data_IF_730447404775
#
_entry.id   IF_730447404775
#
_cell.length_a   1.000
_cell.length_b   1.000
_cell.length_c   1.000
_cell.angle_alpha   90.00
_cell.angle_beta   90.00
_cell.angle_gamma   90.00
#
_symmetry.space_group_name_H-M   'P 1'
#
loop_
_entity.id
_entity.type
_entity.pdbx_description
1 polymer ?
#
# COMPACT_ATOMS: atom_id res chain seq x y z
N UNK A 1 -17.08 23.46 4.06
CA UNK A 1 -18.15 21.92 4.02
C UNK A 1 -19.31 22.35 3.35
N UNK A 2 -19.52 23.08 2.70
CA UNK A 2 -20.26 23.13 1.22
C UNK A 2 -20.50 22.22 0.06
N UNK A 3 -19.66 21.34 -0.03
CA UNK A 3 -19.96 20.21 -1.00
C UNK A 3 -19.77 18.83 -0.60
N UNK A 4 -20.04 18.40 0.86
CA UNK A 4 -20.04 17.63 1.80
C UNK A 4 -21.34 17.16 1.53
N UNK A 5 -23.00 17.24 1.41
CA UNK A 5 -24.13 17.16 0.96
C UNK A 5 -23.64 16.48 -0.46
N UNK A 6 -22.92 16.55 -1.49
CA UNK A 6 -22.53 15.91 -3.08
C UNK A 6 -21.99 15.04 -2.38
N UNK A 7 -20.79 15.34 -1.98
CA UNK A 7 -20.11 13.94 -1.58
C UNK A 7 -21.04 12.90 -0.86
N UNK A 8 -21.88 12.85 0.37
CA UNK A 8 -22.53 11.66 0.67
C UNK A 8 -23.39 11.28 -0.59
N UNK A 9 -24.43 12.34 -1.06
CA UNK A 9 -24.76 11.53 -2.60
C UNK A 9 -24.65 10.47 -3.27
N UNK A 10 -23.16 10.97 -4.12
CA UNK A 10 -22.30 10.55 -4.52
C UNK A 10 -21.71 9.38 -4.07
N UNK A 11 -21.58 8.91 -3.00
CA UNK A 11 -21.21 7.79 -1.71
C UNK A 11 -22.80 7.11 -2.07
N UNK A 12 -23.42 7.44 -1.80
CA UNK A 12 -25.15 6.77 -1.54
C UNK A 12 -25.09 5.85 -2.83
N UNK A 13 -25.27 6.79 -4.00
CA UNK A 13 -25.37 6.16 -5.43
C UNK A 13 -24.13 5.20 -5.73
N UNK A 14 -23.06 5.20 -5.56
CA UNK A 14 -21.89 4.58 -5.66
C UNK A 14 -22.27 3.03 -4.52
N UNK A 15 -22.82 3.31 -3.66
CA UNK A 15 -23.15 2.49 -3.01
C UNK A 15 -23.88 1.37 -3.16
N UNK A 16 -24.98 2.09 -3.76
CA UNK A 16 -26.38 1.36 -4.61
C UNK A 16 -25.93 0.48 -5.68
N UNK A 17 -25.15 1.64 -6.87
CA UNK A 17 -24.46 0.58 -7.72
C UNK A 17 -23.57 -0.91 -7.43
N UNK A 18 -22.66 -0.37 -6.33
CA UNK A 18 -21.99 -1.99 -5.36
C UNK A 18 -22.63 -2.80 -5.15
N UNK A 19 -23.87 -2.58 -4.54
CA UNK A 19 -24.93 -3.70 -4.50
C UNK A 19 -25.38 -4.53 -5.40
N UNK A 20 -26.02 -3.76 -6.86
CA UNK A 20 -26.24 -4.12 -7.87
C UNK A 20 -25.05 -4.93 -8.46
N UNK A 21 -23.98 -4.88 -8.56
CA UNK A 21 -22.78 -5.47 -9.07
C UNK A 21 -22.68 -6.45 -8.05
N UNK A 22 -22.71 -6.22 -6.54
CA UNK A 22 -23.26 -7.74 -5.90
C UNK A 22 -23.34 -8.86 -6.26
N UNK A 23 -24.83 -8.60 -6.31
CA UNK A 23 -25.81 -9.51 -7.23
C UNK A 23 -25.55 -10.19 -8.83
N UNK A 24 -24.96 -9.17 -9.46
CA UNK A 24 -24.69 -9.69 -10.79
C UNK A 24 -23.65 -10.17 -10.77
N UNK A 25 -22.73 -10.17 -10.03
CA UNK A 25 -21.00 -11.59 -9.98
C UNK A 25 -21.39 -12.29 -8.91
N UNK A 26 -22.81 -12.33 -7.86
CA UNK A 26 -22.59 -13.49 -7.26
C UNK A 26 -21.54 -13.35 -5.88
N UNK A 27 -21.32 -12.02 -5.81
CA UNK A 27 -20.85 -11.41 -4.51
C UNK A 27 -21.45 -10.97 -3.42
N UNK A 28 -21.19 -11.17 -2.13
CA UNK A 28 -21.83 -10.84 -1.12
C UNK A 28 -22.36 -8.88 -1.11
N UNK A 29 -23.56 -8.79 -1.67
CA UNK A 29 -24.17 -7.50 -1.95
C UNK A 29 -23.87 -6.25 -0.93
N UNK A 30 -24.10 -6.52 0.66
CA UNK A 30 -23.59 -5.49 1.71
C UNK A 30 -22.45 -5.44 1.40
N UNK A 31 -21.44 -6.26 1.33
CA UNK A 31 -19.79 -5.83 1.36
C UNK A 31 -19.44 -4.97 -0.04
N UNK A 32 -19.75 -4.98 -0.98
CA UNK A 32 -19.71 -4.72 -2.53
C UNK A 32 -19.93 -3.41 -2.22
N UNK A 33 -21.43 -3.09 -1.64
CA UNK A 33 -22.19 -1.78 -1.17
C UNK A 33 -21.25 -1.26 -0.19
N UNK A 34 -20.87 -1.38 0.80
CA UNK A 34 -20.81 -0.64 1.79
C UNK A 34 -18.58 -0.54 1.20
N UNK A 35 -17.84 -1.40 0.59
CA UNK A 35 -16.78 -1.23 0.33
C UNK A 35 -16.95 -0.11 -0.95
N UNK A 36 -17.63 0.13 -1.63
CA UNK A 36 -17.55 0.98 -3.13
C UNK A 36 -17.89 2.44 -2.06
N UNK A 37 -19.11 2.27 -1.68
CA UNK A 37 -19.35 3.68 -0.56
C UNK A 37 -18.13 4.39 0.32
N UNK A 38 -17.65 3.63 0.90
CA UNK A 38 -16.78 4.01 1.95
C UNK A 38 -15.66 4.53 1.23
N UNK A 39 -15.14 4.10 0.27
CA UNK A 39 -14.24 4.49 -0.75
C UNK A 39 -13.98 5.97 -1.55
N UNK A 40 -15.26 5.80 -2.00
CA UNK A 40 -16.19 7.57 -2.50
C UNK A 40 -16.01 8.18 -1.24
N UNK A 41 -16.75 7.92 0.26
CA UNK A 41 -16.69 8.74 0.39
C UNK A 41 -15.34 9.51 0.85
N UNK A 42 -14.36 8.73 1.78
CA UNK A 42 -13.59 8.75 1.91
C UNK A 42 -12.25 9.99 0.71
N UNK A 43 -12.12 9.36 -0.04
CA UNK A 43 -12.08 10.03 -1.71
C UNK A 43 -12.71 11.37 -1.70
N UNK A 44 -13.93 11.73 -1.54
CA UNK A 44 -14.77 13.04 -1.60
C UNK A 44 -14.43 13.87 -0.28
N UNK A 45 -14.13 13.29 0.67
CA UNK A 45 -13.48 14.06 2.01
C UNK A 45 -12.51 14.59 1.75
N UNK A 46 -11.06 13.48 1.11
CA UNK A 46 -10.03 14.04 1.02
C UNK A 46 -10.01 15.25 -0.20
N UNK A 47 -10.55 15.73 -1.29
CA UNK A 47 -10.41 16.47 -2.38
C UNK A 47 -11.60 17.48 -1.53
N UNK A 48 -12.34 17.59 -0.69
CA UNK A 48 -12.69 18.44 -0.32
C UNK A 48 -11.90 19.54 0.82
N UNK A 49 -10.56 18.70 1.87
CA UNK A 49 -9.78 18.96 2.59
C UNK A 49 -8.63 19.95 1.54
N UNK A 50 -8.34 21.56 2.47
CA UNK A 50 -7.69 22.40 1.70
C UNK A 50 -6.41 21.87 1.40
N UNK A 51 -5.43 21.67 0.78
CA UNK A 51 -4.31 21.36 0.36
C UNK A 51 -3.45 22.32 1.35
N UNK A 52 -2.89 21.63 2.29
CA UNK A 52 -2.07 22.27 3.41
C UNK A 52 -0.29 21.89 2.41
N UNK A 53 0.45 22.98 2.30
CA UNK A 53 1.81 22.20 1.88
C UNK A 53 2.21 21.53 3.14
N UNK A 54 3.21 20.54 2.22
CA UNK A 54 3.67 19.54 2.91
C UNK A 54 4.99 19.84 3.83
N UNK A 55 3.99 19.93 5.54
CA UNK A 55 5.78 20.30 5.93
C UNK A 55 6.50 18.87 5.70
N UNK A 56 7.21 18.86 5.48
CA UNK A 56 8.88 17.86 5.33
C UNK A 56 8.60 17.73 7.00
N UNK A 57 8.24 15.82 7.34
CA UNK A 57 8.53 15.64 8.85
C UNK A 57 9.86 15.25 8.89
N UNK A 58 10.68 15.57 9.53
CA UNK A 58 12.10 14.40 9.84
C UNK A 58 11.95 13.03 9.88
N UNK A 59 12.57 12.18 9.55
CA UNK A 59 12.44 10.61 8.87
C UNK A 59 12.13 10.14 10.21
N UNK A 60 12.71 10.23 11.16
CA UNK A 60 12.57 9.64 12.28
C UNK A 60 11.12 10.00 12.85
N UNK A 61 10.85 10.89 13.07
CA UNK A 61 9.15 11.39 12.93
C UNK A 61 8.20 10.81 12.05
N UNK A 62 8.59 10.71 11.16
CA UNK A 62 7.60 9.90 10.03
C UNK A 62 7.54 8.38 10.28
N UNK A 63 8.93 7.90 10.29
CA UNK A 63 9.12 6.14 11.01
C UNK A 63 7.84 5.86 12.10
N UNK A 64 8.47 6.81 12.70
CA UNK A 64 7.12 6.47 14.04
C UNK A 64 6.18 6.88 14.24
N UNK A 65 5.79 7.28 13.54
CA UNK A 65 4.03 7.39 13.00
C UNK A 65 4.18 6.37 12.06
N UNK A 66 4.22 5.77 11.59
CA UNK A 66 3.82 5.14 10.61
C UNK A 66 3.95 3.48 11.25
N UNK A 67 5.02 3.14 11.81
CA UNK A 67 5.18 1.96 12.75
C UNK A 67 3.60 1.25 13.24
N UNK A 68 2.99 2.26 13.94
CA UNK A 68 1.67 1.58 14.98
C UNK A 68 0.73 1.35 13.90
N UNK A 69 0.53 2.32 12.89
CA UNK A 69 0.08 1.86 11.71
C UNK A 69 -0.41 0.40 11.21
N UNK A 70 1.10 0.19 10.75
CA UNK A 70 1.32 -1.27 9.88
C UNK A 70 1.16 -2.50 11.18
N UNK A 71 1.79 -2.21 11.83
CA UNK A 71 1.44 -3.06 13.19
C UNK A 71 -0.47 -3.42 13.17
N UNK A 72 -0.90 -2.66 13.40
CA UNK A 72 -2.41 -2.53 13.51
C UNK A 72 -2.52 -3.53 12.26
N UNK A 73 -2.44 -3.02 10.59
CA UNK A 73 -2.52 -3.61 9.81
C UNK A 73 -2.13 -5.08 9.84
N UNK A 74 -0.63 -5.46 10.27
CA UNK A 74 -0.27 -6.68 10.12
C UNK A 74 -0.76 -7.71 11.14
N UNK A 75 -1.64 -7.36 12.27
CA UNK A 75 -2.43 -7.86 13.28
C UNK A 75 -3.46 -8.28 12.37
N UNK A 76 -4.14 -7.19 11.63
CA UNK A 76 -5.62 -7.21 11.20
C UNK A 76 -5.30 -8.39 9.80
N UNK A 77 -4.21 -8.56 9.20
CA UNK A 77 -4.12 -9.89 7.77
C UNK A 77 -3.64 -10.34 8.71
N UNK A 78 -3.05 -11.02 9.75
CA UNK A 78 -3.35 -12.37 10.69
C UNK A 78 -4.47 -12.81 10.97
N UNK A 79 -5.15 -12.20 11.75
CA UNK A 79 -6.12 -12.96 12.14
C UNK A 79 -7.50 -13.06 11.02
N UNK A 80 -6.89 -12.26 10.07
CA UNK A 80 -7.79 -12.31 8.61
C UNK A 80 -7.56 -13.41 7.83
N UNK A 81 -6.44 -13.98 7.41
CA UNK A 81 -5.78 -14.83 7.16
C UNK A 81 -5.57 -16.54 7.54
N UNK A 82 -5.75 -15.90 9.33
CA UNK A 82 -6.34 -17.24 10.07
C UNK A 82 -7.59 -17.70 9.83
N UNK A 83 -8.55 -16.62 10.22
CA UNK A 83 -9.73 -16.86 9.70
C UNK A 83 -10.78 -17.32 8.55
N UNK A 84 -10.01 -17.53 7.59
CA UNK A 84 -9.94 -18.25 6.03
C UNK A 84 -8.74 -19.14 5.97
N UNK A 85 -8.11 -19.74 7.13
CA UNK A 85 -7.28 -21.13 7.21
C UNK A 85 -6.27 -21.39 6.38
N UNK A 86 -5.77 -19.97 6.32
CA UNK A 86 -3.77 -20.28 5.54
C UNK A 86 -3.76 -21.28 6.73
N UNK A 87 -2.32 -21.95 6.32
CA UNK A 87 -1.30 -22.09 6.89
C UNK A 87 -0.36 -21.03 7.36
N UNK A 88 0.46 -21.67 8.78
CA UNK A 88 0.71 -20.79 9.35
C UNK A 88 1.94 -19.95 8.81
N UNK A 89 2.62 -20.77 8.25
CA UNK A 89 3.60 -20.01 7.14
C UNK A 89 3.49 -19.00 6.22
N UNK A 90 1.83 -19.05 5.55
CA UNK A 90 1.32 -18.27 4.80
C UNK A 90 0.44 -17.08 5.34
N UNK A 91 0.39 -17.20 6.44
CA UNK A 91 0.31 -15.66 7.55
C UNK A 91 1.24 -15.00 7.77
N UNK A 92 2.30 -15.49 8.30
CA UNK A 92 3.29 -15.02 8.32
C UNK A 92 4.14 -14.00 6.94
N UNK A 93 3.95 -14.67 5.90
CA UNK A 93 4.53 -14.02 4.98
C UNK A 93 3.77 -12.57 4.24
N UNK A 94 2.50 -13.19 4.33
CA UNK A 94 1.04 -11.87 4.38
C UNK A 94 1.36 -10.67 5.19
N UNK A 95 1.73 -10.98 6.33
CA UNK A 95 2.39 -9.94 7.29
C UNK A 95 3.61 -9.57 7.08
N UNK A 96 4.91 -10.11 6.53
CA UNK A 96 5.79 -9.96 5.86
C UNK A 96 5.83 -8.99 4.58
N UNK A 97 4.86 -8.84 3.82
CA UNK A 97 4.53 -8.26 2.39
C UNK A 97 4.18 -6.77 3.75
N UNK A 98 3.18 -6.71 4.48
CA UNK A 98 2.53 -5.44 5.01
C UNK A 98 4.03 -4.56 5.52
N UNK A 99 5.27 -5.25 6.14
CA UNK A 99 6.62 -4.71 6.49
C UNK A 99 7.06 -4.18 5.27
N UNK A 100 7.09 -5.11 3.92
CA UNK A 100 7.96 -4.27 2.82
C UNK A 100 6.88 -3.39 2.63
N UNK A 101 5.44 -3.30 2.75
CA UNK A 101 4.89 -2.08 2.41
C UNK A 101 5.37 -0.75 3.32
N UNK A 102 6.06 -0.97 4.70
CA UNK A 102 6.28 0.45 5.50
C UNK A 102 7.31 0.51 4.54
N UNK A 103 8.63 -0.50 4.20
CA UNK A 103 10.19 -0.21 3.51
C UNK A 103 9.29 1.06 2.38
N UNK A 104 8.28 0.72 1.71
CA UNK A 104 8.10 1.27 0.79
C UNK A 104 7.60 2.91 1.33
N UNK A 105 6.74 3.11 1.86
CA UNK A 105 6.40 4.16 2.24
C UNK A 105 7.17 5.09 3.27
N UNK A 106 8.57 4.38 3.94
CA UNK A 106 9.32 5.18 4.15
C UNK A 106 10.23 6.05 3.39
N UNK A 107 10.54 5.13 2.14
CA UNK A 107 11.13 5.60 0.80
C UNK A 107 10.75 6.86 -0.11
N UNK A 108 9.38 6.76 0.28
CA UNK A 108 8.46 7.72 -0.50
C UNK A 108 8.15 8.59 0.00
N UNK A 109 8.44 8.98 1.59
CA UNK A 109 8.29 10.40 2.41
C UNK A 109 9.49 10.20 2.31
N UNK A 110 10.70 9.99 1.63
CA UNK A 110 12.26 10.47 1.83
C UNK A 110 12.00 12.19 1.43
N UNK A 111 12.59 12.94 1.40
CA UNK A 111 13.02 14.18 1.07
C UNK A 111 12.95 14.58 -0.22
N UNK A 112 12.03 14.86 -0.96
CA UNK A 112 11.89 14.78 -1.81
C UNK A 112 13.24 15.82 -3.10
N UNK A 113 13.76 14.71 -3.80
CA UNK A 113 14.72 14.65 -4.62
C UNK A 113 14.71 16.18 -5.41
N UNK A 114 15.97 16.96 -5.43
CA UNK A 114 16.18 18.35 -6.31
C UNK A 114 16.47 17.36 -7.77
N UNK A 115 15.29 18.66 -8.58
CA UNK A 115 15.66 19.01 -10.11
C UNK A 115 17.19 18.37 -10.47
N UNK A 116 17.53 16.94 -11.00
CA UNK A 116 18.99 16.71 -11.26
C UNK A 116 19.28 17.70 -12.63
N UNK A 117 20.59 18.08 -12.35
CA UNK A 117 21.53 19.05 -13.07
C UNK A 117 22.00 19.01 -14.14
N UNK A 118 21.64 17.35 -14.61
CA UNK A 118 22.08 17.38 -15.76
C UNK A 118 22.03 15.68 -16.39
N UNK A 119 21.66 15.18 -17.41
CA UNK A 119 21.73 13.56 -17.84
C UNK A 119 23.02 12.58 -17.82
N UNK A 120 24.36 13.68 -17.54
CA UNK A 120 25.63 12.75 -17.22
C UNK A 120 25.41 12.11 -15.48
N UNK A 121 24.23 13.02 -14.89
CA UNK A 121 23.68 12.46 -13.20
C UNK A 121 22.99 11.64 -13.19
N UNK A 122 21.90 12.25 -13.81
CA UNK A 122 20.66 11.15 -14.17
C UNK A 122 21.15 9.87 -14.39
N UNK A 123 22.00 9.42 -15.49
CA UNK A 123 22.46 7.98 -16.24
C UNK A 123 23.58 7.25 -15.18
N UNK A 124 24.32 8.25 -14.04
CA UNK A 124 25.05 8.12 -13.15
C UNK A 124 23.64 7.40 -11.84
N UNK A 125 23.28 8.15 -11.70
CA UNK A 125 22.25 7.78 -10.24
C UNK A 125 21.03 6.50 -10.95
N UNK A 126 20.63 6.41 -11.91
CA UNK A 126 20.18 5.54 -12.63
C UNK A 126 20.86 3.80 -12.74
N UNK A 127 22.43 3.75 -12.94
CA UNK A 127 22.82 2.82 -13.24
C UNK A 127 23.06 2.60 -11.53
N UNK A 128 23.42 3.20 -11.26
CA UNK A 128 24.00 2.87 -9.69
C UNK A 128 22.51 2.55 -8.51
N UNK A 129 21.58 3.34 -9.06
CA UNK A 129 20.01 2.53 -7.89
C UNK A 129 19.70 1.43 -8.67
N UNK A 130 20.14 0.80 -10.06
CA UNK A 130 19.62 -0.50 -10.71
C UNK A 130 20.98 -1.90 -10.16
N UNK A 131 21.93 -1.05 -10.47
CA UNK A 131 22.85 -2.25 -9.41
C UNK A 131 22.79 -2.31 -8.11
N UNK A 132 22.50 -1.48 -7.25
CA UNK A 132 22.02 -1.53 -5.86
C UNK A 132 20.97 -2.29 -5.45
N UNK A 133 20.04 -2.28 -6.31
CA UNK A 133 18.69 -2.85 -6.33
C UNK A 133 19.51 -4.89 -6.70
N UNK A 134 20.34 -4.85 -7.94
CA UNK A 134 20.34 -6.07 -8.49
C UNK A 134 21.52 -6.85 -7.53
N UNK A 135 22.41 -6.43 -6.82
CA UNK A 135 23.36 -6.63 -5.92
C UNK A 135 22.38 -7.08 -4.57
N UNK A 136 21.99 -5.97 -3.92
CA UNK A 136 20.98 -6.36 -3.05
C UNK A 136 19.87 -7.96 -3.51
N UNK A 137 19.19 -7.88 -4.43
CA UNK A 137 18.38 -8.83 -5.02
C UNK A 137 19.15 -10.00 -5.22
N UNK A 138 20.14 -10.39 -5.65
CA UNK A 138 21.31 -11.15 -5.91
C UNK A 138 21.83 -11.78 -4.97
N UNK A 139 22.50 -11.08 -3.97
CA UNK A 139 23.00 -11.43 -2.53
C UNK A 139 21.96 -12.55 -1.76
N UNK A 140 21.04 -11.82 -1.67
CA UNK A 140 19.55 -12.60 -0.93
C UNK A 140 19.43 -13.23 -1.15
N UNK A 141 19.39 -13.36 -2.80
CA UNK A 141 18.21 -14.70 -3.30
C UNK A 141 19.87 -16.04 -3.25
N UNK A 142 20.68 -15.53 -3.27
CA UNK A 142 21.94 -17.03 -3.45
C UNK A 142 22.09 -17.46 -1.95
N UNK A 143 20.97 -16.71 -1.15
CA UNK A 143 21.15 -17.66 0.29
C UNK A 143 20.11 -17.96 0.33
N UNK A 144 19.00 -17.96 0.11
CA UNK A 144 17.68 -18.74 -0.07
C UNK A 144 17.82 -20.23 -0.98
N UNK A 145 17.18 -21.07 -0.64
CA UNK A 145 17.40 -22.31 -1.38
C UNK A 145 17.39 -22.29 -2.91
N UNK A 146 18.07 -22.74 -3.02
CA UNK A 146 17.59 -22.39 -5.25
C UNK A 146 17.24 -24.08 -5.34
N UNK A 147 16.28 -23.76 -6.56
CA UNK A 147 15.79 -24.92 -7.15
C UNK A 147 16.50 -25.54 -8.02
N UNK A 148 17.19 -27.17 -7.34
CA UNK A 148 18.09 -27.44 -8.40
C UNK A 148 17.48 -28.69 -9.10
N UNK A 149 17.18 -28.41 -10.33
CA UNK A 149 16.90 -29.39 -11.27
C UNK A 149 17.19 -30.68 -11.37
N UNK A 150 18.34 -31.11 -10.28
CA UNK A 150 18.79 -32.66 -10.47
C UNK A 150 18.19 -33.23 -9.22
N UNK A 151 17.39 -32.88 -8.43
CA UNK A 151 16.84 -33.63 -7.29
C UNK A 151 15.05 -33.16 -7.41
N UNK A 152 14.93 -34.01 -8.43
CA UNK A 152 13.26 -34.38 -8.38
C UNK A 152 12.62 -35.85 -7.83
#
# INVERSE_FOLDING_TARGET
MKNLPKVLMISVAVGIFGYGFGIYFNMAPPVMAGGMASLTLLYGILLIKKHRPTKEKGFFRNVGTKIPIILVLGVIIWFTAGHYGFPFWWQVEFVAFALVGLFFFIILDLKTMKVEKGEGHSIRRLIGTYALGSLLYITITAQLPQFSPEIE
#
